data_IF_578500275390
#
_entry.id   IF_578500275390
#
_cell.length_a   1.000
_cell.length_b   1.000
_cell.length_c   1.000
_cell.angle_alpha   90.00
_cell.angle_beta   90.00
_cell.angle_gamma   90.00
#
_symmetry.space_group_name_H-M   'P 1'
#
loop_
_entity.id
_entity.type
_entity.pdbx_description
1 polymer ?
#
# COMPACT_ATOMS: atom_id res chain seq x y z
N UNK A 1 -20.03 -24.65 -9.40
CA UNK A 1 -21.52 -24.68 -8.94
C UNK A 1 -22.55 -24.26 -9.51
N UNK A 2 -22.94 -24.87 -10.33
CA UNK A 2 -24.34 -24.27 -11.03
C UNK A 2 -25.50 -24.10 -10.31
N UNK A 3 -25.49 -25.38 -9.67
CA UNK A 3 -26.79 -25.20 -8.61
C UNK A 3 -26.40 -24.86 -7.22
N UNK A 4 -27.03 -23.79 -6.65
CA UNK A 4 -26.31 -23.64 -5.10
C UNK A 4 -26.87 -24.25 -3.91
N UNK A 5 -26.45 -24.80 -4.17
CA UNK A 5 -26.74 -26.56 -2.86
C UNK A 5 -26.11 -25.57 -1.30
N UNK A 6 -26.56 -26.39 -0.45
CA UNK A 6 -26.14 -25.39 0.77
C UNK A 6 -24.81 -26.39 1.10
N UNK A 7 -23.97 -26.21 1.83
CA UNK A 7 -22.92 -26.77 2.14
C UNK A 7 -21.79 -26.97 1.31
N UNK A 8 -22.24 -25.81 -0.33
CA UNK A 8 -21.19 -25.62 -1.13
C UNK A 8 -20.66 -24.38 -0.97
N UNK A 9 -18.98 -24.35 -1.53
CA UNK A 9 -19.15 -22.46 -1.73
C UNK A 9 -19.61 -22.09 -2.40
N UNK A 10 -20.06 -20.63 -1.68
CA UNK A 10 -21.45 -20.01 -1.96
C UNK A 10 -20.38 -19.00 -3.41
N UNK A 11 -20.96 -18.98 -4.29
CA UNK A 11 -20.47 -18.45 -5.66
C UNK A 11 -20.70 -16.70 -5.22
N UNK A 12 -19.54 -15.78 -5.46
CA UNK A 12 -19.36 -14.67 -5.63
C UNK A 12 -20.73 -13.52 -6.36
N UNK A 13 -21.17 -12.33 -5.24
CA UNK A 13 -22.76 -11.89 -5.82
C UNK A 13 -22.10 -10.57 -5.43
N UNK A 14 -22.88 -9.67 -6.03
CA UNK A 14 -22.86 -8.21 -5.38
C UNK A 14 -23.24 -7.85 -3.51
N UNK A 15 -24.12 -8.74 -3.58
CA UNK A 15 -24.33 -8.02 -1.97
C UNK A 15 -22.57 -8.27 -1.30
N UNK A 16 -21.55 -9.25 -2.18
CA UNK A 16 -20.30 -9.28 -0.73
C UNK A 16 -19.92 -7.87 -0.72
N UNK A 17 -19.99 -7.18 -1.69
CA UNK A 17 -19.14 -5.92 -1.95
C UNK A 17 -19.16 -5.19 -0.30
N UNK A 18 -17.94 -4.63 -0.40
CA UNK A 18 -17.89 -3.83 0.60
C UNK A 18 -18.11 -2.04 0.54
N UNK A 19 -18.81 -1.39 1.70
CA UNK A 19 -19.03 0.20 1.33
C UNK A 19 -18.22 0.63 0.29
N UNK A 20 -18.55 1.95 -0.43
CA UNK A 20 -17.85 2.59 -1.37
C UNK A 20 -17.04 2.91 -0.97
N UNK A 21 -16.50 3.57 0.84
CA UNK A 21 -16.00 4.59 1.26
C UNK A 21 -14.64 3.39 2.32
N UNK A 22 -15.00 2.27 2.72
CA UNK A 22 -14.13 1.44 3.30
C UNK A 22 -13.29 0.23 1.79
N UNK A 23 -13.59 0.66 0.03
CA UNK A 23 -13.20 -0.02 -0.56
C UNK A 23 -11.96 0.18 -0.88
N UNK A 24 -11.23 -0.52 -1.17
CA UNK A 24 -9.06 -0.48 -1.31
C UNK A 24 -9.07 0.10 0.35
N UNK A 25 -9.25 0.51 1.24
CA UNK A 25 -8.63 0.48 2.48
C UNK A 25 -7.58 -0.66 2.92
N UNK A 26 -6.67 0.25 3.78
CA UNK A 26 -5.74 -0.87 4.42
C UNK A 26 -6.45 -1.12 6.08
N UNK A 27 -6.31 -2.06 6.74
CA UNK A 27 -6.52 -1.89 8.38
C UNK A 27 -5.85 -1.36 8.79
N UNK A 28 -4.58 -0.49 8.38
CA UNK A 28 -4.64 0.84 9.48
C UNK A 28 -4.82 1.80 8.85
N UNK A 29 -6.29 1.91 8.16
CA UNK A 29 -7.22 3.25 8.23
C UNK A 29 -6.90 4.19 6.55
N UNK A 30 -5.66 3.35 6.00
CA UNK A 30 -5.01 4.47 4.94
C UNK A 30 -5.69 3.96 3.21
N UNK A 31 -5.79 4.12 2.09
CA UNK A 31 -5.51 4.00 1.06
C UNK A 31 -4.16 4.09 0.37
N UNK A 32 -3.27 2.42 0.11
CA UNK A 32 -2.48 2.60 -0.67
C UNK A 32 -2.27 3.37 -2.24
N UNK A 33 -1.15 3.60 -2.14
CA UNK A 33 -0.82 4.33 -3.75
C UNK A 33 0.67 3.84 -3.92
N UNK A 34 0.59 3.09 -5.07
CA UNK A 34 2.00 2.43 -5.69
C UNK A 34 3.09 3.54 -6.17
N UNK A 35 4.40 3.52 -5.58
CA UNK A 35 4.67 4.42 -5.73
C UNK A 35 6.04 4.26 -6.49
N UNK A 36 6.42 4.07 -7.44
CA UNK A 36 7.42 3.86 -8.55
C UNK A 36 8.93 4.76 -8.55
N UNK A 37 8.71 6.12 -8.19
CA UNK A 37 10.30 6.64 -7.97
C UNK A 37 9.76 8.07 -6.99
N UNK A 38 10.92 8.66 -6.88
CA UNK A 38 10.83 9.75 -5.69
C UNK A 38 9.74 10.85 -5.90
N UNK A 39 9.86 11.31 -7.03
CA UNK A 39 8.87 12.32 -7.70
C UNK A 39 7.40 11.69 -7.57
N UNK A 40 7.37 10.60 -7.53
CA UNK A 40 5.63 10.05 -7.41
C UNK A 40 5.09 10.18 -6.01
N UNK A 41 6.12 10.84 -5.11
CA UNK A 41 5.85 10.88 -3.51
C UNK A 41 5.11 12.14 -3.47
N UNK A 42 5.25 13.31 -4.58
CA UNK A 42 4.90 14.80 -4.79
C UNK A 42 3.62 14.72 -4.48
N UNK A 43 2.82 13.79 -5.02
CA UNK A 43 1.60 13.55 -5.74
C UNK A 43 0.77 13.22 -4.47
N UNK A 44 1.53 12.52 -3.46
CA UNK A 44 0.79 12.33 -2.16
C UNK A 44 0.88 13.54 -0.95
N UNK A 45 1.60 14.86 -1.25
CA UNK A 45 1.97 15.75 -0.42
C UNK A 45 0.75 16.40 0.03
N UNK A 46 0.00 16.66 -0.24
CA UNK A 46 -1.82 17.54 -0.20
C UNK A 46 -2.43 16.12 0.58
N UNK A 47 -2.30 14.44 0.03
CA UNK A 47 -3.18 13.75 0.63
C UNK A 47 -2.57 12.76 1.95
N UNK A 48 -1.25 12.77 2.71
CA UNK A 48 -0.57 11.98 3.54
C UNK A 48 -1.88 11.62 4.63
N UNK A 49 -2.63 12.18 4.72
CA UNK A 49 -3.34 11.85 5.77
C UNK A 49 -4.67 10.51 5.43
N UNK A 50 -4.78 10.56 3.87
CA UNK A 50 -6.12 9.16 3.78
C UNK A 50 -4.52 8.80 2.99
N UNK A 51 -3.87 8.76 2.63
CA UNK A 51 -2.81 7.60 1.40
C UNK A 51 -1.53 7.50 2.07
N UNK A 52 -1.00 6.04 2.25
CA UNK A 52 0.06 5.46 2.43
C UNK A 52 1.09 5.09 1.18
N UNK A 53 2.02 5.35 0.84
CA UNK A 53 2.93 5.24 -0.25
C UNK A 53 3.37 3.45 0.02
N UNK A 54 3.07 2.41 -0.88
CA UNK A 54 3.60 1.57 -1.15
C UNK A 54 4.87 1.24 -2.45
N UNK A 55 6.31 0.89 -1.36
CA UNK A 55 6.96 1.48 -2.40
C UNK A 55 6.72 0.18 -3.88
N UNK A 56 7.04 0.49 -5.13
CA UNK A 56 7.29 -0.41 -6.40
C UNK A 56 8.41 -1.63 -5.88
N UNK A 57 8.53 -2.63 -6.75
CA UNK A 57 9.77 -2.88 -6.63
C UNK A 57 10.84 -2.43 -7.14
N UNK A 58 11.95 -1.64 -6.82
CA UNK A 58 12.85 -1.06 -6.76
C UNK A 58 13.96 -1.77 -6.16
N UNK A 59 15.35 -0.97 -7.15
CA UNK A 59 16.54 -1.67 -5.97
C UNK A 59 17.11 -1.27 -4.71
N UNK A 60 17.24 -1.22 -4.18
CA UNK A 60 17.65 -1.06 -2.75
C UNK A 60 17.97 0.60 -2.24
N UNK A 61 19.08 1.02 -3.02
CA UNK A 61 19.60 2.22 -3.14
C UNK A 61 18.31 3.25 -3.47
N UNK A 62 17.19 3.04 -4.67
CA UNK A 62 16.44 3.82 -4.42
C UNK A 62 15.10 3.87 -3.95
N UNK A 63 15.24 2.48 -2.57
CA UNK A 63 13.69 1.98 -1.97
C UNK A 63 15.08 3.67 -0.38
N UNK A 64 15.74 3.40 -0.21
CA UNK A 64 16.24 4.28 1.28
C UNK A 64 16.22 5.95 0.59
N UNK A 65 16.57 5.65 -0.73
CA UNK A 65 16.07 7.37 -0.51
C UNK A 65 14.50 7.83 -0.97
N UNK A 66 13.97 6.76 -1.27
CA UNK A 66 12.33 7.17 -0.93
C UNK A 66 11.68 6.97 0.02
N UNK A 67 12.47 6.25 1.35
CA UNK A 67 11.92 6.27 2.67
C UNK A 67 12.55 7.35 3.09
N UNK A 68 13.60 8.12 2.83
CA UNK A 68 14.40 9.07 3.56
C UNK A 68 13.26 10.33 2.55
N UNK A 69 13.14 10.29 1.38
CA UNK A 69 12.07 11.57 1.29
C UNK A 69 10.88 11.52 1.93
N UNK A 70 10.27 10.42 1.55
CA UNK A 70 8.68 10.15 2.35
C UNK A 70 8.63 10.63 3.66
N UNK A 71 10.01 10.23 4.97
CA UNK A 71 9.53 11.39 6.11
C UNK A 71 10.09 12.42 5.98
N UNK A 72 10.50 13.30 5.63
CA UNK A 72 10.51 14.60 5.28
C UNK A 72 9.21 14.78 4.77
N UNK A 73 8.37 14.21 3.95
CA UNK A 73 7.16 14.76 3.59
C UNK A 73 5.85 14.71 4.45
N UNK A 74 6.52 13.58 5.37
CA UNK A 74 5.37 12.80 6.30
C UNK A 74 4.41 11.86 6.10
N UNK A 75 4.88 11.34 4.83
CA UNK A 75 4.04 9.95 3.97
C UNK A 75 3.94 8.97 5.26
N UNK A 76 2.93 8.03 5.22
CA UNK A 76 3.36 6.88 5.57
C UNK A 76 3.95 5.85 4.93
N UNK A 77 5.09 5.02 4.82
CA UNK A 77 5.51 4.38 3.87
C UNK A 77 4.72 2.48 4.60
N UNK A 78 4.48 1.69 4.14
CA UNK A 78 3.68 0.19 4.54
C UNK A 78 5.21 -0.87 4.86
N UNK A 79 5.57 -0.52 3.89
CA UNK A 79 7.04 -1.54 4.61
C UNK A 79 8.63 -0.81 4.20
N UNK A 80 8.85 0.14 5.88
CA UNK A 80 9.98 1.18 4.95
C UNK A 80 11.11 0.15 5.24
N UNK A 81 11.25 -0.64 5.94
CA UNK A 81 12.47 -1.74 5.49
C UNK A 81 12.62 -2.53 4.56
N UNK A 82 11.59 -2.66 3.78
CA UNK A 82 11.87 -3.54 2.40
C UNK A 82 13.30 -3.46 1.87
N UNK A 83 13.81 -4.43 1.71
CA UNK A 83 15.21 -4.26 0.99
C UNK A 83 16.53 -3.64 1.41
N UNK A 84 16.34 -3.25 2.83
CA UNK A 84 17.80 -2.76 3.64
C UNK A 84 18.34 -4.13 4.16
N UNK A 85 18.79 -4.90 3.24
CA UNK A 85 19.58 -5.59 3.74
C UNK A 85 21.00 -4.41 4.39
N UNK A 86 21.05 -5.53 5.70
CA UNK A 86 22.14 -5.13 6.94
C UNK A 86 23.44 -5.02 5.97
N UNK A 87 24.03 -3.85 5.55
CA UNK A 87 24.88 -3.61 5.69
C UNK A 87 25.83 -2.54 6.36
N UNK A 88 25.05 -2.00 7.69
CA UNK A 88 25.43 -0.90 8.30
C UNK A 88 25.03 -1.04 9.82
N UNK A 89 25.37 -2.15 9.96
CA UNK A 89 25.12 -2.37 11.84
C UNK A 89 26.95 -3.16 11.70
N UNK A 90 27.79 -2.82 11.59
CA UNK A 90 29.13 -3.25 11.55
C UNK A 90 29.86 -1.56 12.22
#
# INVERSE_FOLDING_TARGET
VCRRFRGQILMPHIGYGSNKKAKHMLPSGFQKFLVHNIKGLEVLLMCNKSYCAEIAYVSPKNCKATVERAAQLAIRVTDPNARLCSTENE
#
